data_IF_947727993521
#
_entry.id   IF_947727993521
#
_cell.length_a   1.000
_cell.length_b   1.000
_cell.length_c   1.000
_cell.angle_alpha   90.00
_cell.angle_beta   90.00
_cell.angle_gamma   90.00
#
_symmetry.space_group_name_H-M   'P 1'
#
loop_
_entity.id
_entity.type
_entity.pdbx_description
1 polymer ?
#
# COMPACT_ATOMS: atom_id res chain seq x y z
N UNK A 1 24.47 -13.75 -3.53
CA UNK A 1 23.98 -13.47 -4.70
C UNK A 1 23.30 -12.52 -5.23
N UNK A 2 23.14 -12.24 -6.78
CA UNK A 2 22.60 -10.87 -7.40
C UNK A 2 21.33 -10.75 -7.18
N UNK A 3 20.28 -9.77 -7.10
CA UNK A 3 19.33 -9.07 -7.41
C UNK A 3 19.19 -9.69 -9.49
N UNK A 4 18.69 -10.46 -9.30
CA UNK A 4 18.22 -10.47 -11.03
C UNK A 4 17.12 -10.02 -11.71
N UNK A 5 17.17 -8.75 -12.07
CA UNK A 5 16.62 -7.86 -13.06
C UNK A 5 16.14 -8.80 -14.01
N UNK A 6 14.97 -9.02 -14.11
CA UNK A 6 14.38 -10.36 -14.97
C UNK A 6 13.89 -9.75 -16.28
N UNK A 7 13.24 -8.10 -16.32
CA UNK A 7 12.65 -7.38 -16.98
C UNK A 7 12.15 -6.20 -16.94
N UNK A 8 12.82 -5.11 -17.23
CA UNK A 8 12.20 -3.50 -17.36
C UNK A 8 11.00 -2.97 -18.58
N UNK A 9 9.98 -2.37 -18.44
CA UNK A 9 9.28 -2.04 -19.78
C UNK A 9 9.12 -0.29 -19.47
N UNK A 10 9.41 0.24 -20.39
CA UNK A 10 9.02 1.62 -20.52
C UNK A 10 8.31 2.01 -21.73
N UNK A 11 7.50 2.80 -21.38
CA UNK A 11 6.05 3.77 -22.50
C UNK A 11 6.65 4.62 -22.62
N UNK A 12 7.44 5.05 -24.03
CA UNK A 12 7.72 6.43 -24.66
C UNK A 12 8.70 7.04 -23.65
N UNK A 13 9.75 5.98 -23.27
CA UNK A 13 11.30 6.54 -22.70
C UNK A 13 10.44 6.40 -21.04
N UNK A 14 9.38 6.30 -20.88
CA UNK A 14 8.89 6.56 -19.11
C UNK A 14 8.62 5.09 -18.25
N UNK A 15 9.46 5.09 -17.40
CA UNK A 15 9.66 3.51 -16.63
C UNK A 15 7.94 3.45 -16.38
N UNK A 16 7.50 2.14 -16.76
CA UNK A 16 6.35 1.75 -16.62
C UNK A 16 6.23 0.54 -15.75
N UNK A 17 6.84 -0.64 -15.65
CA UNK A 17 6.80 -1.99 -14.91
C UNK A 17 8.21 -2.57 -15.29
N UNK A 18 8.12 -3.01 -14.30
CA UNK A 18 9.57 -4.33 -13.67
C UNK A 18 8.98 -5.26 -13.45
N UNK A 19 9.58 -6.64 -13.13
CA UNK A 19 9.91 -7.48 -12.69
C UNK A 19 11.17 -8.01 -11.75
N UNK A 20 11.90 -7.66 -10.61
CA UNK A 20 12.81 -8.25 -10.10
C UNK A 20 12.57 -10.06 -9.71
N UNK A 21 13.41 -10.91 -10.00
CA UNK A 21 14.02 -12.29 -8.77
C UNK A 21 14.90 -11.82 -8.05
N UNK A 22 14.67 -12.38 -6.59
CA UNK A 22 15.94 -11.99 -5.72
C UNK A 22 15.64 -13.27 -4.85
N UNK A 23 17.24 -13.62 -4.62
CA UNK A 23 16.98 -14.84 -3.49
C UNK A 23 17.57 -14.49 -2.06
N UNK A 24 18.05 -13.31 -1.79
CA UNK A 24 18.54 -12.94 -0.27
C UNK A 24 17.86 -11.32 0.09
N UNK A 25 17.87 -11.59 0.90
CA UNK A 25 17.03 -10.39 2.13
C UNK A 25 17.84 -9.24 1.91
N UNK A 26 19.31 -9.34 1.85
CA UNK A 26 20.37 -8.53 2.21
C UNK A 26 19.75 -6.84 1.19
N UNK A 27 19.17 -6.97 0.36
CA UNK A 27 19.07 -6.14 -0.79
C UNK A 27 17.95 -5.07 -0.22
N UNK A 28 16.98 -5.49 0.87
CA UNK A 28 15.93 -4.67 1.16
C UNK A 28 16.14 -4.47 2.94
N UNK A 29 17.41 -4.47 3.83
CA UNK A 29 17.64 -4.42 5.10
C UNK A 29 17.69 -2.90 5.31
N UNK A 30 17.47 -2.18 4.57
CA UNK A 30 17.42 -1.05 4.87
C UNK A 30 16.28 -0.29 5.05
N UNK A 31 15.62 0.76 5.72
CA UNK A 31 14.64 1.18 5.15
C UNK A 31 14.32 2.74 4.04
N UNK A 32 13.13 1.71 2.84
CA UNK A 32 13.28 2.65 1.90
C UNK A 32 12.34 3.35 1.12
N UNK A 33 11.87 4.37 1.22
CA UNK A 33 10.48 4.81 0.48
C UNK A 33 10.32 4.66 -0.25
N UNK A 34 8.75 3.84 -1.03
CA UNK A 34 8.38 3.35 -2.11
C UNK A 34 8.32 4.30 -2.52
N UNK A 35 8.46 4.90 -4.10
CA UNK A 35 7.81 5.75 -4.84
C UNK A 35 6.92 5.22 -5.93
N UNK A 36 6.43 3.70 -5.92
CA UNK A 36 5.39 2.95 -6.95
C UNK A 36 5.09 2.16 -6.15
N UNK A 37 4.14 1.64 -6.90
CA UNK A 37 3.41 0.52 -6.33
C UNK A 37 4.44 -0.73 -6.57
N UNK A 38 4.07 -0.92 -5.22
CA UNK A 38 4.82 -2.59 -5.35
C UNK A 38 4.01 -3.86 -4.75
N UNK A 39 4.31 -5.45 -5.96
CA UNK A 39 4.19 -6.29 -5.23
C UNK A 39 5.41 -7.03 -5.17
N UNK A 40 5.38 -7.57 -3.82
CA UNK A 40 6.43 -8.72 -3.19
C UNK A 40 5.79 -10.00 -3.12
N UNK A 41 6.22 -11.13 -3.87
CA UNK A 41 5.46 -12.41 -3.47
C UNK A 41 7.18 -13.29 -3.49
N UNK A 42 6.73 -13.56 -2.46
CA UNK A 42 8.41 -14.23 -1.26
C UNK A 42 6.98 -15.60 -1.29
N UNK A 43 8.12 -16.55 -2.43
CA UNK A 43 7.45 -17.91 -2.76
C UNK A 43 8.14 -18.74 -1.13
N UNK A 44 9.37 -19.08 -1.10
CA UNK A 44 9.80 -19.82 -0.29
C UNK A 44 10.63 -18.79 0.33
N UNK A 45 10.61 -18.76 2.04
CA UNK A 45 11.51 -18.03 2.46
C UNK A 45 11.08 -17.63 4.08
N UNK A 46 11.17 -17.20 4.75
CA UNK A 46 11.07 -16.63 6.47
C UNK A 46 11.77 -15.55 6.76
N UNK A 47 11.30 -14.78 7.45
CA UNK A 47 11.90 -13.60 8.18
C UNK A 47 10.58 -12.28 8.29
N UNK A 48 10.93 -11.20 8.51
CA UNK A 48 10.25 -10.09 9.54
C UNK A 48 10.10 -9.15 8.40
N UNK A 49 8.83 -8.37 7.54
CA UNK A 49 8.83 -7.37 6.79
C UNK A 49 8.21 -6.15 7.59
N UNK A 50 9.07 -5.01 7.61
CA UNK A 50 9.06 -4.23 8.06
C UNK A 50 7.79 -2.88 7.04
N UNK A 51 6.89 -2.63 7.76
CA UNK A 51 6.21 -1.66 6.83
C UNK A 51 5.55 -0.53 7.29
N UNK A 52 6.10 0.88 7.44
CA UNK A 52 6.31 1.88 7.99
C UNK A 52 6.58 1.31 9.48
N UNK A 53 5.48 1.65 10.28
CA UNK A 53 6.28 0.96 11.81
C UNK A 53 5.21 0.11 12.43
N UNK A 54 5.03 -0.87 11.61
CA UNK A 54 4.42 -2.24 12.05
C UNK A 54 5.50 -3.70 11.20
N UNK A 55 5.60 -3.78 12.09
CA UNK A 55 6.56 -5.78 11.68
C UNK A 55 5.29 -6.29 11.56
N UNK A 56 5.46 -7.49 10.57
CA UNK A 56 4.80 -8.88 9.90
C UNK A 56 5.62 -10.29 9.71
N UNK A 57 5.65 -10.66 10.61
CA UNK A 57 6.37 -12.18 10.18
C UNK A 57 5.71 -12.70 8.70
N UNK A 58 6.60 -13.18 8.90
CA UNK A 58 6.07 -14.05 7.45
C UNK A 58 6.95 -15.54 7.09
N UNK A 59 6.57 -16.54 6.83
CA UNK A 59 6.88 -17.78 5.93
C UNK A 59 6.34 -17.97 4.91
N UNK A 60 6.97 -18.69 3.61
CA UNK A 60 6.52 -18.88 2.61
C UNK A 60 5.81 -18.62 2.05
N UNK A 61 5.59 -18.20 0.61
CA UNK A 61 4.55 -18.31 -0.47
C UNK A 61 3.32 -17.13 0.25
N UNK A 62 3.72 -15.66 0.67
CA UNK A 62 3.12 -14.57 1.13
C UNK A 62 3.59 -13.73 0.00
N UNK A 63 2.12 -12.97 0.16
CA UNK A 63 2.39 -11.58 -1.02
C UNK A 63 1.97 -10.34 -0.59
N UNK A 64 3.21 -9.34 -0.36
CA UNK A 64 3.03 -8.19 0.18
C UNK A 64 2.69 -6.82 -1.13
N UNK A 65 1.55 -6.07 -0.17
CA UNK A 65 0.98 -4.98 -1.56
C UNK A 65 1.54 -4.01 -0.66
N UNK A 66 2.27 -2.76 -1.64
CA UNK A 66 3.16 -1.65 -1.17
C UNK A 66 2.86 -0.44 -2.18
N UNK A 67 1.90 0.55 -1.25
CA UNK A 67 1.83 1.96 -2.08
C UNK A 67 2.97 2.88 -2.15
N UNK A 68 2.94 3.85 -2.90
CA UNK A 68 3.63 4.82 -3.02
C UNK A 68 3.68 6.04 -1.18
N UNK A 69 4.35 5.73 -1.07
CA UNK A 69 4.83 6.68 0.60
C UNK A 69 5.16 6.11 1.71
N UNK A 70 4.84 4.91 1.54
CA UNK A 70 5.26 3.51 2.51
C UNK A 70 6.88 3.68 2.16
N UNK A 71 7.02 3.08 3.53
CA UNK A 71 8.54 2.64 3.91
C UNK A 71 8.72 1.44 4.42
N UNK A 72 9.86 0.56 3.59
CA UNK A 72 9.77 -0.64 4.01
C UNK A 72 11.25 -1.28 3.80
N UNK A 73 11.37 -2.27 5.35
CA UNK A 73 12.66 -3.26 4.91
C UNK A 73 12.34 -4.54 5.20
N UNK A 74 13.25 -5.19 4.97
CA UNK A 74 12.84 -6.77 5.09
C UNK A 74 14.36 -7.19 6.17
N UNK A 75 14.07 -8.07 6.64
CA UNK A 75 14.86 -8.38 7.88
C UNK A 75 14.37 -10.25 7.52
N UNK A 76 15.32 -11.04 7.13
CA UNK A 76 14.99 -12.25 6.50
C UNK A 76 16.23 -13.33 7.69
N UNK A 77 15.95 -14.32 8.24
CA UNK A 77 16.65 -15.71 8.18
C UNK A 77 17.26 -15.91 6.68
N UNK A 78 16.25 -16.57 5.75
CA UNK A 78 17.02 -17.54 4.45
C UNK A 78 15.66 -16.22 3.35
N UNK A 79 15.75 -15.91 2.57
CA UNK A 79 14.83 -16.13 1.27
C UNK A 79 16.04 -16.68 -0.26
N UNK A 80 14.86 -18.09 -0.57
CA UNK A 80 15.30 -18.79 -1.48
C UNK A 80 14.94 -18.22 -2.91
N UNK A 81 13.45 -17.69 -3.14
CA UNK A 81 12.84 -17.55 -4.14
C UNK A 81 11.65 -16.13 -4.03
N UNK A 82 11.95 -15.10 -4.82
CA UNK A 82 11.07 -14.43 -4.13
C UNK A 82 11.04 -13.06 -5.61
N UNK A 83 9.81 -12.70 -5.79
CA UNK A 83 9.45 -11.78 -7.03
C UNK A 83 9.17 -10.46 -6.49
N UNK A 84 9.61 -9.15 -6.75
CA UNK A 84 9.13 -7.75 -6.72
C UNK A 84 8.73 -7.35 -8.48
N UNK A 85 7.08 -6.99 -8.20
CA UNK A 85 6.95 -6.47 -9.31
C UNK A 85 6.56 -4.84 -8.62
N UNK A 86 6.87 -3.85 -9.69
CA UNK A 86 7.27 -2.46 -9.73
C UNK A 86 6.57 -1.61 -10.84
N UNK A 87 5.40 -1.34 -10.21
CA UNK A 87 4.72 -0.28 -11.91
C UNK A 87 4.19 1.26 -11.02
N UNK A 88 3.83 2.13 -11.82
CA UNK A 88 3.77 3.07 -11.61
C UNK A 88 2.04 3.81 -11.99
N UNK A 89 1.96 4.86 -11.67
CA UNK A 89 0.54 5.24 -11.88
C UNK A 89 0.00 5.31 -12.78
N UNK A 90 0.57 5.66 -14.19
CA UNK A 90 0.42 6.25 -15.13
C UNK A 90 0.92 4.61 -16.30
N UNK A 91 0.92 3.60 -15.60
CA UNK A 91 0.89 2.39 -16.36
C UNK A 91 -0.40 2.09 -15.78
N UNK A 92 -0.87 1.46 -14.93
CA UNK A 92 -1.93 1.04 -13.88
C UNK A 92 -2.51 1.79 -12.96
N UNK A 93 -3.57 2.78 -12.95
CA UNK A 93 -4.14 3.36 -12.31
C UNK A 93 -4.92 2.87 -11.24
N UNK A 94 -4.77 2.46 -9.77
CA UNK A 94 -5.37 1.70 -9.06
C UNK A 94 -6.60 2.31 -9.09
N UNK A 95 -6.75 3.58 -8.89
CA UNK A 95 -8.01 4.60 -9.04
C UNK A 95 -9.29 4.60 -9.54
N UNK A 96 -8.19 4.16 -11.39
CA UNK A 96 -9.17 4.52 -12.05
C UNK A 96 -10.16 2.96 -12.34
N UNK A 97 -9.45 2.11 -12.16
CA UNK A 97 -9.34 0.39 -12.43
C UNK A 97 -10.04 -0.15 -11.05
N UNK A 98 -10.35 1.01 -10.25
CA UNK A 98 -10.94 0.12 -8.93
C UNK A 98 -12.74 -0.37 -8.77
N UNK A 99 -13.11 0.50 -9.90
CA UNK A 99 -14.66 -0.20 -10.12
C UNK A 99 -15.09 -1.33 -10.81
N UNK A 100 -13.42 -1.91 -11.52
CA UNK A 100 -13.34 -3.18 -12.13
C UNK A 100 -12.73 -4.17 -11.09
N UNK A 101 -11.73 -3.67 -10.36
CA UNK A 101 -10.97 -5.20 -9.88
C UNK A 101 -10.99 -4.73 -8.36
N UNK A 102 -11.35 -3.67 -7.24
CA UNK A 102 -11.83 -3.41 -6.24
C UNK A 102 -10.87 -3.68 -5.56
N UNK A 103 -9.48 -3.19 -5.90
CA UNK A 103 -7.98 -3.59 -5.36
C UNK A 103 -7.95 -2.19 -4.27
N UNK A 104 -8.09 -0.83 -4.51
CA UNK A 104 -7.96 0.20 -3.82
C UNK A 104 -8.86 0.07 -2.66
N UNK A 105 -8.14 0.60 -1.49
CA UNK A 105 -8.55 0.03 0.28
C UNK A 105 -8.56 -1.17 0.19
N UNK A 106 -8.40 -2.72 -0.34
CA UNK A 106 -7.79 -3.68 -0.41
C UNK A 106 -6.70 -4.42 -0.17
N UNK A 107 -6.20 -4.16 -1.29
CA UNK A 107 -4.40 -4.46 -1.36
C UNK A 107 -3.81 -3.45 -1.09
N UNK A 108 -4.22 -2.15 -1.59
CA UNK A 108 -3.50 -0.97 -2.13
C UNK A 108 -4.30 0.04 -1.05
N UNK A 109 -3.29 1.08 -0.72
CA UNK A 109 -3.65 2.45 0.11
C UNK A 109 -4.37 1.88 1.24
N UNK A 110 -4.43 0.89 2.02
CA UNK A 110 -5.29 0.29 3.10
C UNK A 110 -3.63 0.41 4.35
N UNK A 111 -3.92 1.33 5.49
CA UNK A 111 -2.99 1.28 6.01
C UNK A 111 -3.80 0.59 7.51
N UNK A 112 -4.70 0.37 7.60
CA UNK A 112 -5.57 -0.33 8.73
C UNK A 112 -6.00 -1.78 8.47
N UNK A 113 -5.47 -2.48 7.57
CA UNK A 113 -5.07 -3.91 7.18
C UNK A 113 -4.06 -4.27 7.06
N UNK A 114 -3.99 -5.84 7.48
CA UNK A 114 -2.55 -6.37 6.72
C UNK A 114 -2.32 -6.09 5.64
N UNK A 115 -0.87 -5.78 5.02
CA UNK A 115 -0.75 -5.11 3.57
C UNK A 115 -0.43 -6.74 3.10
N UNK A 116 -0.90 -7.76 3.13
CA UNK A 116 -0.29 -9.45 2.99
C UNK A 116 -1.46 -9.85 2.61
N UNK A 117 -1.65 -10.81 1.56
CA UNK A 117 -2.31 -12.26 1.30
C UNK A 117 -1.25 -13.67 1.50
N UNK A 118 -1.80 -14.32 1.60
CA UNK A 118 -1.37 -15.98 1.64
C UNK A 118 -2.00 -16.91 1.01
N UNK A 119 -1.69 -16.83 -0.39
CA UNK A 119 -2.39 -18.14 -1.36
C UNK A 119 -2.39 -19.57 -1.26
N UNK A 120 -3.36 -20.00 -1.36
CA UNK A 120 -3.47 -21.59 -1.09
C UNK A 120 -2.35 -22.01 -2.18
N UNK A 121 -2.17 -23.20 -2.73
CA UNK A 121 -1.31 -24.04 -3.87
C UNK A 121 -2.34 -23.80 -4.78
N UNK A 122 -3.29 -24.09 -4.91
CA UNK A 122 -4.28 -23.92 -6.20
C UNK A 122 -3.83 -22.31 -6.76
N UNK A 123 -4.14 -21.62 -6.06
CA UNK A 123 -3.98 -19.76 -5.76
C UNK A 123 -2.61 -19.67 -6.66
N UNK A 124 -1.72 -20.47 -5.69
CA UNK A 124 -0.29 -20.23 -6.48
C UNK A 124 -0.07 -20.47 -7.62
N UNK A 125 -0.46 -21.44 -8.27
CA UNK A 125 -0.71 -22.01 -9.78
C UNK A 125 -0.93 -21.53 -10.41
N UNK A 126 -2.11 -20.54 -9.89
CA UNK A 126 -3.19 -19.88 -11.46
C UNK A 126 -1.84 -18.00 -10.93
N UNK A 127 -1.51 -17.94 -10.17
CA UNK A 127 -0.59 -16.43 -9.97
C UNK A 127 0.97 -16.91 -10.68
N UNK A 128 1.26 -17.93 -10.69
CA UNK A 128 2.50 -18.67 -11.44
C UNK A 128 2.28 -18.62 -12.85
N UNK A 129 1.52 -19.38 -12.89
CA UNK A 129 1.06 -18.91 -15.05
C UNK A 129 0.69 -17.50 -15.03
N UNK A 130 0.12 -16.60 -14.47
CA UNK A 130 0.03 -15.24 -14.83
C UNK A 130 1.42 -14.37 -15.20
N UNK A 131 2.19 -14.63 -14.16
CA UNK A 131 3.60 -14.11 -13.55
C UNK A 131 4.83 -14.50 -14.79
N UNK A 132 4.55 -16.03 -15.44
CA UNK A 132 5.08 -16.66 -16.30
C UNK A 132 4.55 -15.77 -17.82
N UNK A 133 3.50 -15.67 -17.61
CA UNK A 133 2.99 -15.34 -18.92
C UNK A 133 3.45 -13.52 -18.86
N UNK A 134 3.26 -13.25 -17.93
CA UNK A 134 3.75 -11.52 -17.81
C UNK A 134 5.21 -11.20 -18.53
N UNK A 135 6.15 -12.77 -17.59
CA UNK A 135 7.44 -12.54 -18.05
C UNK A 135 8.11 -12.94 -19.31
N UNK A 136 7.39 -13.88 -20.01
CA UNK A 136 7.17 -14.10 -21.37
C UNK A 136 7.08 -12.92 -22.38
N UNK A 137 5.96 -12.73 -21.68
CA UNK A 137 5.57 -11.01 -22.84
C UNK A 137 6.95 -9.89 -22.61
N UNK A 138 7.50 -9.44 -21.65
CA UNK A 138 8.36 -8.86 -21.57
C UNK A 138 9.26 -9.33 -23.48
N UNK A 139 10.32 -10.65 -22.96
CA UNK A 139 11.05 -11.36 -23.91
C UNK A 139 10.67 -11.16 -25.87
N UNK A 140 9.10 -10.43 -26.25
CA UNK A 140 9.02 -10.55 -27.28
C UNK A 140 9.57 -9.25 -28.00
N UNK A 141 9.65 -9.39 -28.82
CA UNK A 141 10.74 -8.62 -30.21
C UNK A 141 9.00 -7.57 -30.90
N UNK A 142 7.82 -8.30 -31.04
CA UNK A 142 6.61 -7.23 -31.37
C UNK A 142 6.28 -6.59 -30.03
N UNK A 143 6.47 -4.79 -30.64
CA UNK A 143 5.93 -4.28 -29.76
C UNK A 143 4.16 -3.66 -29.79
N UNK A 144 3.73 -4.57 -31.02
CA UNK A 144 2.06 -4.26 -30.85
C UNK A 144 1.41 -4.96 -29.77
N UNK A 145 0.97 -3.96 -29.33
CA UNK A 145 -0.36 -4.50 -28.17
C UNK A 145 0.55 -4.90 -26.99
N UNK A 146 1.82 -4.93 -26.65
CA UNK A 146 2.65 -5.13 -25.51
C UNK A 146 2.10 -4.92 -24.46
N UNK A 147 2.20 -3.57 -24.66
CA UNK A 147 1.97 -2.52 -23.54
C UNK A 147 0.40 -2.98 -23.17
N UNK A 148 -0.96 -3.40 -23.65
CA UNK A 148 -2.13 -3.51 -23.53
C UNK A 148 -2.21 -5.06 -23.03
N UNK A 149 -1.00 -6.23 -23.25
CA UNK A 149 -0.62 -7.46 -22.92
C UNK A 149 -0.63 -7.31 -21.46
N UNK A 150 0.63 -6.31 -20.90
CA UNK A 150 1.37 -6.29 -19.70
C UNK A 150 0.26 -5.65 -18.74
N UNK A 151 -0.76 -5.06 -19.21
CA UNK A 151 -1.78 -4.41 -18.54
C UNK A 151 -2.41 -5.47 -17.81
N UNK A 152 -3.04 -6.08 -19.02
CA UNK A 152 -3.64 -7.30 -19.01
C UNK A 152 -3.34 -8.21 -18.09
N UNK A 153 -2.18 -8.95 -17.71
CA UNK A 153 -1.65 -9.67 -16.90
C UNK A 153 -1.23 -8.97 -15.93
N UNK A 154 -1.30 -7.97 -15.59
CA UNK A 154 -0.96 -7.30 -14.09
C UNK A 154 -2.27 -7.38 -13.30
N UNK A 155 -3.41 -6.87 -14.24
CA UNK A 155 -4.63 -7.01 -13.81
C UNK A 155 -5.00 -8.05 -13.56
N UNK A 156 -5.16 -9.34 -13.99
CA UNK A 156 -5.21 -10.38 -13.77
C UNK A 156 -4.71 -10.72 -11.92
N UNK A 157 -3.58 -10.52 -11.96
CA UNK A 157 -2.53 -10.96 -11.27
C UNK A 157 -3.52 -10.40 -9.37
N UNK A 158 -3.68 -9.08 -9.85
CA UNK A 158 -3.75 -8.10 -8.87
C UNK A 158 -5.43 -8.40 -8.34
N UNK A 159 -6.44 -9.20 -9.64
CA UNK A 159 -7.65 -9.65 -9.49
C UNK A 159 -7.45 -10.51 -8.42
N UNK A 160 -6.96 -11.58 -8.79
CA UNK A 160 -6.35 -13.12 -8.47
C UNK A 160 -6.21 -12.75 -6.53
N UNK A 161 -5.23 -12.36 -6.80
CA UNK A 161 -4.52 -11.40 -5.17
C UNK A 161 -5.94 -10.95 -4.23
N UNK A 162 -7.06 -9.86 -4.99
CA UNK A 162 -8.31 -9.30 -4.29
C UNK A 162 -9.16 -10.69 -4.48
N UNK A 163 -9.05 -11.57 -4.31
CA UNK A 163 -10.11 -12.95 -4.22
C UNK A 163 -9.08 -13.24 -3.12
N UNK A 164 -8.12 -14.09 -3.15
CA UNK A 164 -7.53 -14.27 -1.83
C UNK A 164 -7.64 -13.64 -0.69
N UNK A 165 -7.63 -12.56 -0.68
CA UNK A 165 -7.79 -11.38 0.37
C UNK A 165 -9.04 -11.68 1.12
N UNK A 166 -10.54 -11.40 0.14
CA UNK A 166 -11.10 -11.91 0.40
C UNK A 166 -11.82 -13.25 1.02
N UNK A 167 -11.34 -13.96 0.35
CA UNK A 167 -11.52 -15.35 1.17
C UNK A 167 -10.91 -15.58 2.35
N UNK A 168 -9.79 -15.60 2.53
CA UNK A 168 -8.85 -15.34 3.79
C UNK A 168 -9.76 -14.46 4.64
N UNK A 169 -10.34 -13.31 4.26
CA UNK A 169 -10.76 -12.48 5.24
C UNK A 169 -12.47 -12.23 5.92
N UNK A 170 -13.60 -13.24 4.98
CA UNK A 170 -14.48 -13.45 4.84
C UNK A 170 -15.12 -12.23 5.46
N UNK A 171 -14.39 -11.13 3.97
CA UNK A 171 -15.02 -9.91 3.85
C UNK A 171 -16.40 -9.87 3.09
N UNK A 172 -17.41 -9.79 4.44
CA UNK A 172 -18.63 -9.31 3.26
C UNK A 172 -18.83 -8.30 2.73
N UNK A 173 -19.34 -8.23 1.62
CA UNK A 173 -19.84 -7.70 0.41
C UNK A 173 -21.26 -7.03 0.94
N UNK A 174 -20.86 -6.06 1.85
CA UNK A 174 -22.05 -5.89 2.35
C UNK A 174 -22.06 -4.17 1.78
N UNK A 175 -22.80 -3.20 2.49
CA UNK A 175 -23.41 -1.64 2.78
C UNK A 175 -22.19 -1.21 3.34
N UNK A 176 -21.66 -1.64 4.90
CA UNK A 176 -20.88 -0.96 5.33
C UNK A 176 -19.71 -1.40 5.18
N UNK A 177 -18.84 -2.78 4.39
CA UNK A 177 -17.67 -2.78 4.09
C UNK A 177 -17.88 -1.72 2.98
N UNK A 178 -18.81 -1.93 1.94
CA UNK A 178 -18.40 -1.01 0.74
C UNK A 178 -18.34 0.77 1.35
N UNK A 179 -18.80 0.99 2.54
CA UNK A 179 -18.66 2.67 3.01
C UNK A 179 -17.74 2.68 3.66
N UNK A 180 -17.22 1.81 4.07
CA UNK A 180 -15.87 1.92 5.08
C UNK A 180 -14.10 2.04 3.85
N UNK A 181 -14.91 1.11 2.65
CA UNK A 181 -14.16 0.62 1.38
C UNK A 181 -13.81 2.67 1.01
N UNK A 182 -15.29 3.40 0.72
CA UNK A 182 -15.15 4.68 0.25
C UNK A 182 -14.65 5.59 0.83
N UNK A 183 -14.98 5.10 2.32
CA UNK A 183 -14.40 6.64 3.57
C UNK A 183 -12.42 6.77 3.17
N UNK A 184 -12.21 4.97 3.48
CA UNK A 184 -10.52 4.99 3.61
C UNK A 184 -10.31 5.46 2.38
N UNK A 185 -10.51 5.03 1.10
CA UNK A 185 -10.42 6.01 -0.44
C UNK A 185 -10.04 7.35 0.30
N UNK A 186 -11.34 7.69 0.35
CA UNK A 186 -11.48 9.70 0.04
C UNK A 186 -10.38 9.49 1.61
N UNK A 187 -10.65 8.99 2.60
CA UNK A 187 -9.07 9.79 3.45
C UNK A 187 -7.94 9.65 3.11
N UNK A 188 -7.54 8.74 1.92
CA UNK A 188 -5.95 8.07 1.73
C UNK A 188 -5.67 9.34 0.26
N UNK A 189 -7.04 9.73 -0.16
CA UNK A 189 -7.06 10.85 -1.19
C UNK A 189 -7.04 12.53 -0.65
N UNK A 190 -7.32 12.57 0.39
CA UNK A 190 -7.57 13.89 0.93
C UNK A 190 -7.04 14.27 2.25
N UNK A 191 -6.10 13.29 3.28
CA UNK A 191 -5.98 13.51 4.67
C UNK A 191 -5.10 14.89 4.89
N UNK A 192 -4.30 15.22 3.14
CA UNK A 192 -3.09 16.56 3.73
C UNK A 192 -4.37 18.19 3.75
N UNK A 193 -6.07 17.50 3.24
CA UNK A 193 -6.28 18.75 3.20
C UNK A 193 -7.78 18.58 4.10
N UNK A 194 -8.28 17.52 4.29
CA UNK A 194 -9.38 17.36 5.20
C UNK A 194 -8.99 16.93 5.92
N UNK A 195 -9.38 17.43 6.89
CA UNK A 195 -9.24 16.53 8.32
C UNK A 195 -10.34 16.59 9.99
N UNK A 196 -11.79 16.73 9.27
CA UNK A 196 -12.38 16.65 10.24
C UNK A 196 -13.97 15.66 9.28
N UNK A 197 -14.28 15.03 10.47
CA UNK A 197 -15.60 14.08 9.57
C UNK A 197 -16.19 14.48 8.69
N UNK A 198 -17.06 15.74 9.51
CA UNK A 198 -17.97 16.51 8.53
C UNK A 198 -17.42 16.82 6.97
N UNK A 199 -16.52 17.22 7.06
CA UNK A 199 -15.59 16.97 5.51
C UNK A 199 -16.32 16.16 4.84
N UNK A 200 -15.54 14.66 5.06
CA UNK A 200 -15.71 13.19 4.60
C UNK A 200 -16.88 12.85 4.57
N UNK A 201 -17.76 12.96 5.41
CA UNK A 201 -19.50 12.46 5.47
C UNK A 201 -19.93 13.33 4.40
N UNK A 202 -19.62 14.62 4.20
CA UNK A 202 -20.60 15.59 2.54
C UNK A 202 -20.24 15.19 1.83
N UNK A 203 -18.59 14.92 1.51
CA UNK A 203 -18.34 13.92 0.18
C UNK A 203 -18.91 12.64 0.06
N UNK A 204 -19.21 11.90 1.10
CA UNK A 204 -20.04 10.65 0.57
C UNK A 204 -21.61 10.81 0.85
N UNK A 205 -22.09 12.34 0.98
CA UNK A 205 -23.33 12.55 0.87
C UNK A 205 -24.28 11.66 2.36
N UNK A 206 -23.53 11.88 3.42
CA UNK A 206 -23.73 11.28 4.65
C UNK A 206 -24.03 12.49 5.45
N UNK A 207 -24.44 12.78 7.00
CA UNK A 207 -24.49 13.45 8.12
C UNK A 207 -23.37 12.68 8.70
N UNK A 208 -22.46 13.33 10.04
CA UNK A 208 -21.37 13.00 10.54
C UNK A 208 -22.11 12.22 11.49
N UNK A 209 -23.44 12.30 11.89
CA UNK A 209 -23.62 11.36 12.91
C UNK A 209 -24.07 9.72 12.06
N UNK A 210 -24.86 9.75 10.67
CA UNK A 210 -24.88 8.35 10.24
C UNK A 210 -23.58 7.84 9.80
N UNK A 211 -22.67 8.79 9.66
CA UNK A 211 -21.14 7.85 9.29
C UNK A 211 -20.69 7.63 11.04
N UNK A 212 -20.21 8.25 11.81
CA UNK A 212 -20.15 7.38 12.94
C UNK A 212 -20.98 6.21 13.16
N UNK A 213 -22.53 6.00 12.77
CA UNK A 213 -23.12 5.08 13.22
C UNK A 213 -22.55 3.81 12.34
N UNK A 214 -21.97 4.12 10.98
CA UNK A 214 -21.94 3.05 9.78
C UNK A 214 -20.84 2.22 10.75
N UNK A 215 -19.65 3.25 11.39
CA UNK A 215 -18.50 2.68 12.20
C UNK A 215 -18.53 2.06 13.35
N UNK A 216 -19.65 2.57 14.04
CA UNK A 216 -19.87 1.44 15.19
C UNK A 216 -20.49 0.24 15.18
N UNK A 217 -21.16 -0.12 13.97
CA UNK A 217 -21.89 -1.31 13.76
C UNK A 217 -20.86 -2.52 12.95
N UNK A 218 -19.74 -1.81 12.88
CA UNK A 218 -18.32 -2.39 12.05
C UNK A 218 -17.79 -3.07 12.75
N UNK A 219 -17.72 -2.46 14.38
CA UNK A 219 -17.04 -2.55 15.10
C UNK A 219 -15.67 -2.07 14.95
N UNK A 220 -15.69 -0.86 13.87
CA UNK A 220 -14.15 -0.39 13.59
C UNK A 220 -14.18 1.19 14.71
N UNK A 221 -12.77 0.96 14.62
CA UNK A 221 -12.49 2.58 15.36
C UNK A 221 -13.47 3.84 14.72
N UNK A 222 -13.65 4.88 15.28
CA UNK A 222 -14.38 6.06 14.99
C UNK A 222 -13.64 6.86 13.65
N UNK A 223 -14.57 7.34 12.69
CA UNK A 223 -14.06 8.28 11.76
C UNK A 223 -13.25 8.90 11.86
N UNK A 224 -12.76 10.13 13.37
CA UNK A 224 -12.11 10.79 13.76
C UNK A 224 -11.08 10.33 13.44
N UNK A 225 -10.65 9.50 15.03
CA UNK A 225 -8.88 8.43 15.39
C UNK A 225 -9.09 7.79 13.43
N UNK A 226 -9.39 6.97 12.52
CA UNK A 226 -9.37 6.80 11.23
C UNK A 226 -8.74 8.13 10.74
N UNK A 227 -9.36 8.72 10.60
CA UNK A 227 -8.16 10.30 9.81
C UNK A 227 -7.23 10.75 10.48
N UNK A 228 -7.45 10.85 11.84
CA UNK A 228 -6.25 11.41 12.70
C UNK A 228 -4.93 10.07 12.40
N UNK A 229 -5.19 8.86 12.71
CA UNK A 229 -3.92 8.05 12.55
C UNK A 229 -3.27 8.22 11.23
N UNK A 230 -4.11 8.38 10.08
CA UNK A 230 -3.54 8.54 8.74
C UNK A 230 -2.55 9.72 8.98
N UNK A 231 -3.21 10.93 9.12
CA UNK A 231 -2.26 12.31 9.54
C UNK A 231 -0.65 11.94 9.81
N UNK A 232 -1.29 11.12 10.99
CA UNK A 232 0.09 10.71 12.37
C UNK A 232 0.68 9.75 11.50
N UNK A 233 0.36 8.66 10.57
CA UNK A 233 1.42 8.12 9.87
C UNK A 233 2.34 8.63 9.38
N UNK A 234 1.69 9.71 8.21
CA UNK A 234 2.07 10.46 7.23
C UNK A 234 3.35 11.43 8.09
N UNK A 235 3.16 11.76 9.31
CA UNK A 235 3.83 13.15 9.81
C UNK A 235 4.85 12.15 10.63
N UNK A 236 4.65 11.32 11.38
CA UNK A 236 5.37 9.88 11.35
C UNK A 236 6.86 9.96 9.92
N UNK A 237 6.43 9.27 9.10
CA UNK A 237 7.85 9.05 7.99
C UNK A 237 8.07 10.48 7.49
N UNK A 238 7.03 11.38 7.17
CA UNK A 238 8.39 13.16 7.11
C UNK A 238 9.20 13.22 7.89
N UNK A 239 8.97 12.94 9.51
CA UNK A 239 9.71 13.32 10.80
C UNK A 239 10.79 12.33 10.52
N UNK A 240 11.11 11.18 10.05
CA UNK A 240 12.35 10.40 10.08
C UNK A 240 12.78 10.50 8.60
N UNK A 241 11.87 10.04 7.73
CA UNK A 241 12.63 10.02 6.17
C UNK A 241 12.51 11.08 5.90
N UNK A 242 12.33 12.69 6.04
CA UNK A 242 12.67 13.99 5.22
C UNK A 242 13.44 14.74 6.11
N UNK A 243 14.17 15.33 5.27
CA UNK A 243 15.10 16.67 5.97
C UNK A 243 14.14 17.81 6.39
N UNK A 244 12.65 17.92 6.26
CA UNK A 244 12.23 18.92 6.24
C UNK A 244 11.81 19.24 7.93
N UNK A 245 11.86 21.06 7.89
CA UNK A 245 11.49 21.14 9.17
C UNK A 245 10.06 21.21 9.69
N UNK A 246 10.05 20.62 11.20
CA UNK A 246 8.59 20.42 11.41
C UNK A 246 7.58 21.79 11.05
N UNK A 247 7.75 22.80 10.39
CA UNK A 247 7.35 23.44 10.68
C UNK A 247 6.50 23.46 8.96
N UNK A 248 7.39 23.02 8.33
CA UNK A 248 7.00 22.72 7.11
C UNK A 248 6.44 21.52 6.88
N UNK A 249 6.53 20.41 7.17
CA UNK A 249 5.66 19.30 7.74
C UNK A 249 4.35 19.79 8.07
N UNK A 250 4.46 20.24 9.22
CA UNK A 250 2.66 20.90 9.45
C UNK A 250 2.05 21.12 8.30
N UNK A 251 2.73 22.48 7.40
CA UNK A 251 2.15 22.84 6.59
C UNK A 251 1.61 22.15 5.02
N UNK A 252 2.98 21.26 5.45
CA UNK A 252 2.35 19.99 4.11
C UNK A 252 1.19 18.71 4.14
N UNK A 253 1.26 18.95 5.74
CA UNK A 253 0.08 18.36 6.24
C UNK A 253 -1.61 18.99 6.08
N UNK A 254 -1.34 20.29 5.70
CA UNK A 254 -2.43 20.88 5.56
C UNK A 254 -2.72 21.89 7.07
N UNK A 255 -2.12 21.85 7.74
CA UNK A 255 -1.85 22.46 9.60
C UNK A 255 -1.91 24.16 9.15
N UNK A 256 -2.57 25.07 9.31
CA UNK A 256 -2.35 26.14 9.04
C UNK A 256 -1.65 26.82 10.20
N UNK A 257 -1.78 26.13 11.46
CA UNK A 257 -0.81 26.35 12.60
C UNK A 257 0.16 25.89 12.86
N UNK A 258 1.41 25.36 12.85
CA UNK A 258 2.97 24.40 13.61
C UNK A 258 2.29 24.02 14.45
N UNK A 259 1.91 24.93 15.48
CA UNK A 259 1.93 24.91 16.77
C UNK A 259 0.59 24.29 17.63
N UNK A 260 -0.39 23.90 16.38
CA UNK A 260 -1.74 23.41 16.89
C UNK A 260 -1.10 21.65 16.23
N UNK A 261 -0.39 21.61 15.10
CA UNK A 261 0.03 20.28 14.62
C UNK A 261 1.08 19.85 15.93
N UNK A 262 1.78 20.28 16.15
CA UNK A 262 2.35 20.33 17.69
C UNK A 262 1.66 19.43 18.70
N UNK A 263 0.64 19.97 19.07
CA UNK A 263 -0.01 19.82 19.86
C UNK A 263 -0.69 18.08 19.43
N UNK A 264 -1.37 18.53 18.29
CA UNK A 264 -2.11 17.66 17.38
C UNK A 264 -1.03 16.09 17.84
N UNK A 265 0.02 16.34 17.35
CA UNK A 265 0.54 14.60 17.11
C UNK A 265 0.77 14.58 18.38
N UNK A 266 1.77 15.69 19.25
CA UNK A 266 1.79 15.16 21.27
C UNK A 266 0.48 14.23 21.67
N UNK A 267 -1.03 14.90 21.35
CA UNK A 267 -1.75 13.80 22.10
C UNK A 267 -1.81 12.92 21.53
N UNK A 268 -1.46 12.17 20.07
CA UNK A 268 -1.75 11.32 19.55
C UNK A 268 -0.56 9.86 19.72
N UNK A 269 0.65 10.42 19.89
CA UNK A 269 1.98 10.14 20.09
C UNK A 269 2.77 9.91 21.23
N UNK A 270 1.96 10.79 22.34
CA UNK A 270 2.74 11.12 23.57
C UNK A 270 4.04 11.85 23.53
N UNK A 271 4.97 12.32 22.43
CA UNK A 271 6.02 13.05 21.94
C UNK A 271 5.53 13.74 21.21
N UNK A 272 6.49 14.80 21.51
CA UNK A 272 6.40 16.36 20.16
C UNK A 272 7.41 15.38 19.15
N UNK A 273 6.84 16.18 17.82
CA UNK A 273 7.45 16.30 16.54
C UNK A 273 9.17 15.94 17.22
N UNK A 274 9.29 16.75 17.43
CA UNK A 274 11.06 17.07 18.21
C UNK A 274 11.48 15.77 18.64
N UNK A 275 11.19 15.28 19.62
CA UNK A 275 11.06 14.06 20.38
C UNK A 275 11.08 13.13 19.87
N UNK A 276 9.80 12.98 18.83
CA UNK A 276 9.79 11.66 18.01
C UNK A 276 11.42 11.51 16.76
N UNK A 277 11.47 12.94 16.19
CA UNK A 277 12.24 12.37 15.11
C UNK A 277 13.80 12.42 15.96
N UNK A 278 13.79 12.66 16.56
CA UNK A 278 15.36 12.74 17.82
C UNK A 278 15.35 11.36 18.43
N UNK A 279 14.40 10.43 18.82
CA UNK A 279 14.30 8.92 18.98
C UNK A 279 14.70 7.84 18.05
N UNK A 280 14.59 8.14 16.70
CA UNK A 280 14.67 7.79 15.75
C UNK A 280 15.41 7.58 14.72
#
# INVERSE_FOLDING_TARGET
>A
MAVQEISTYSYKDIFSLSIIQFDEACVFNKPEQINAYNIYWIKEGKGVYNIDFESYAFDNNVLFFLSPGQVFSVESEAIKEAYKLTFVRDFYCIQTHDKEVACNGILFNNVYETPFVNPCESDTNKLNFILESLIDEFKRDDVAAQYDMLQSYLKQFIIHSVRIKKENHIIKDDAETKLFKDFSVLVEQNYKTLHTVTEYANRLGLSPKSLAKHFQISGNQTPSDFIKQRIILEAKRLLIYSTLPVKQIAYQLGFNDPAYFTRFFKKATTKSPLQFKKDH
#
